data_IF_861704741373
#
_entry.id   IF_861704741373
#
_cell.length_a   1.000
_cell.length_b   1.000
_cell.length_c   1.000
_cell.angle_alpha   90.00
_cell.angle_beta   90.00
_cell.angle_gamma   90.00
#
_symmetry.space_group_name_H-M   'P 1'
#
loop_
_entity.id
_entity.type
_entity.pdbx_description
1 polymer ?
#
# COMPACT_ATOMS: atom_id res chain seq x y z
N UNK A 1 3.22 39.13 10.71
CA UNK A 1 3.10 39.77 9.70
C UNK A 1 2.11 38.52 8.51
N UNK A 2 1.01 38.82 8.04
CA UNK A 2 0.07 37.78 7.99
C UNK A 2 0.83 38.00 6.38
N UNK A 3 1.32 36.82 6.14
CA UNK A 3 1.81 35.77 5.11
C UNK A 3 0.49 34.97 4.44
N UNK A 4 -0.20 35.31 3.72
CA UNK A 4 -1.33 34.69 2.67
C UNK A 4 -0.57 33.75 2.29
N UNK A 5 -0.21 32.12 2.50
CA UNK A 5 0.19 30.98 1.99
C UNK A 5 0.09 30.89 0.71
N UNK A 6 -0.40 31.38 -0.46
CA UNK A 6 -0.12 31.43 -1.40
C UNK A 6 0.91 30.74 -2.87
N UNK A 7 0.34 29.34 -2.69
CA UNK A 7 1.07 28.76 -3.10
C UNK A 7 0.19 28.21 -4.55
N UNK A 8 0.50 28.32 -5.48
CA UNK A 8 0.41 27.81 -6.82
C UNK A 8 -0.27 26.12 -6.77
N UNK A 9 -1.40 25.78 -6.14
CA UNK A 9 -1.42 24.38 -6.32
C UNK A 9 -1.78 24.24 -7.68
N UNK A 10 -0.68 22.91 -8.49
CA UNK A 10 -1.37 22.40 -9.55
C UNK A 10 -2.75 21.26 -8.74
N UNK A 11 -3.70 21.83 -9.59
CA UNK A 11 -4.78 20.73 -9.43
C UNK A 11 -4.80 19.52 -9.42
N UNK A 12 -3.78 19.15 -10.12
CA UNK A 12 -3.43 17.31 -9.92
C UNK A 12 -2.69 17.08 -8.54
N UNK A 13 -2.40 18.26 -7.88
CA UNK A 13 -1.40 17.78 -6.56
C UNK A 13 -2.46 17.88 -5.22
N UNK A 14 -4.12 18.17 -5.36
CA UNK A 14 -4.86 18.28 -4.52
C UNK A 14 -5.40 17.02 -4.05
N UNK A 15 -5.51 16.69 -2.59
CA UNK A 15 -6.68 15.66 -2.06
C UNK A 15 -7.58 14.85 -3.07
N UNK A 16 -8.53 15.90 -3.09
CA UNK A 16 -9.76 15.76 -4.21
C UNK A 16 -9.79 15.17 -5.24
N UNK A 17 -8.51 15.31 -5.94
CA UNK A 17 -7.94 14.98 -7.17
C UNK A 17 -7.51 13.61 -7.18
N UNK A 18 -6.76 13.70 -6.08
CA UNK A 18 -5.69 11.90 -6.11
C UNK A 18 -7.19 10.55 -5.41
N UNK A 19 -8.17 11.02 -5.29
CA UNK A 19 -9.10 10.89 -4.66
C UNK A 19 -10.53 10.09 -5.20
N UNK A 20 -10.74 11.05 -6.32
CA UNK A 20 -11.10 10.74 -7.69
C UNK A 20 -10.65 9.90 -8.26
N UNK A 21 -9.13 9.77 -8.50
CA UNK A 21 -8.53 8.61 -9.18
C UNK A 21 -8.40 7.86 -8.64
N UNK A 22 -8.37 7.31 -7.42
CA UNK A 22 -8.59 6.17 -6.85
C UNK A 22 -10.15 5.56 -7.21
N UNK A 23 -11.03 6.04 -7.10
CA UNK A 23 -12.14 5.93 -7.46
C UNK A 23 -12.68 5.41 -8.52
N UNK A 24 -12.08 6.06 -9.77
CA UNK A 24 -11.80 5.60 -11.16
C UNK A 24 -11.02 4.33 -11.36
N UNK A 25 -10.03 4.23 -10.96
CA UNK A 25 -9.21 3.12 -10.40
C UNK A 25 -9.78 2.03 -10.28
N UNK A 26 -10.86 2.19 -9.23
CA UNK A 26 -11.74 1.06 -8.09
C UNK A 26 -12.81 0.73 -9.40
N UNK A 27 -13.69 1.89 -9.95
CA UNK A 27 -14.46 1.45 -10.72
C UNK A 27 -13.97 0.61 -12.06
N UNK A 28 -12.89 0.78 -12.93
CA UNK A 28 -12.07 0.34 -13.86
C UNK A 28 -11.65 -1.50 -13.43
N UNK A 29 -10.83 -1.67 -12.17
CA UNK A 29 -10.09 -2.92 -11.64
C UNK A 29 -11.19 -3.61 -11.45
N UNK A 30 -12.73 -3.16 -10.44
CA UNK A 30 -13.61 -3.81 -9.97
C UNK A 30 -14.13 -5.32 -11.00
N UNK A 31 -14.41 -4.28 -12.46
CA UNK A 31 -15.06 -5.56 -13.35
C UNK A 31 -14.05 -5.91 -13.92
N UNK A 32 -13.11 -5.68 -13.80
CA UNK A 32 -11.64 -6.14 -14.48
C UNK A 32 -11.41 -7.70 -14.06
N UNK A 33 -11.16 -7.41 -12.42
CA UNK A 33 -10.97 -8.47 -11.49
C UNK A 33 -12.12 -9.22 -11.64
N UNK A 34 -13.71 -9.19 -11.87
CA UNK A 34 -14.58 -9.90 -11.76
C UNK A 34 -14.30 -10.83 -13.00
N UNK A 35 -14.27 -10.19 -14.31
CA UNK A 35 -13.74 -10.94 -15.41
C UNK A 35 -12.63 -12.10 -15.48
N UNK A 36 -11.78 -11.61 -14.61
CA UNK A 36 -10.22 -12.28 -14.49
C UNK A 36 -10.80 -13.98 -13.56
N UNK A 37 -11.81 -13.37 -12.00
CA UNK A 37 -12.11 -14.36 -11.51
C UNK A 37 -12.99 -15.43 -12.50
N UNK A 38 -13.93 -14.79 -13.07
CA UNK A 38 -14.66 -15.81 -14.02
C UNK A 38 -13.61 -16.35 -15.17
N UNK A 39 -12.80 -15.85 -15.43
CA UNK A 39 -11.70 -16.33 -16.96
C UNK A 39 -11.13 -17.86 -16.07
N UNK A 40 -11.23 -17.49 -14.75
CA UNK A 40 -10.50 -18.58 -13.66
C UNK A 40 -11.22 -19.89 -13.82
N UNK A 41 -12.40 -19.55 -13.27
CA UNK A 41 -13.41 -20.47 -12.54
C UNK A 41 -13.52 -21.23 -14.28
N UNK A 42 -13.83 -21.00 -15.43
CA UNK A 42 -14.61 -21.38 -16.21
C UNK A 42 -13.63 -21.56 -17.84
N UNK A 43 -12.37 -21.37 -17.78
CA UNK A 43 -11.44 -21.21 -18.89
C UNK A 43 -10.48 -22.23 -18.63
N UNK A 44 -9.83 -22.52 -17.22
CA UNK A 44 -9.48 -23.37 -16.76
C UNK A 44 -8.75 -24.39 -16.59
N UNK A 45 -8.26 -25.67 -18.05
CA UNK A 45 -8.18 -26.62 -17.91
C UNK A 45 -7.93 -27.74 -16.96
N UNK A 46 -8.90 -28.72 -16.57
CA UNK A 46 -8.75 -29.51 -15.54
C UNK A 46 -7.42 -30.44 -15.62
N UNK A 47 -6.28 -30.30 -16.38
CA UNK A 47 -5.56 -30.27 -15.85
C UNK A 47 -4.49 -29.62 -14.93
N UNK A 48 -5.03 -28.45 -14.76
CA UNK A 48 -4.41 -27.75 -13.62
C UNK A 48 -5.21 -27.29 -12.08
N UNK A 49 -5.79 -28.57 -12.16
CA UNK A 49 -6.87 -28.25 -10.63
C UNK A 49 -6.32 -27.59 -9.17
N UNK A 50 -4.91 -27.91 -9.21
CA UNK A 50 -3.85 -27.94 -8.18
C UNK A 50 -3.62 -26.16 -8.22
N UNK A 51 -3.68 -25.83 -9.60
CA UNK A 51 -2.90 -24.52 -9.77
C UNK A 51 -3.95 -23.50 -10.05
N UNK A 52 -5.20 -24.13 -10.02
CA UNK A 52 -7.01 -23.06 -10.46
C UNK A 52 -6.74 -22.78 -8.72
N UNK A 53 -6.64 -23.47 -7.50
CA UNK A 53 -6.75 -23.01 -6.47
C UNK A 53 -6.12 -21.87 -5.79
N UNK A 54 -4.65 -21.77 -6.24
CA UNK A 54 -3.36 -20.89 -6.53
C UNK A 54 -4.25 -19.94 -7.13
N UNK A 55 -4.45 -19.63 -8.33
CA UNK A 55 -4.93 -18.55 -9.43
C UNK A 55 -5.91 -17.66 -8.59
N UNK A 56 -7.12 -18.74 -8.05
CA UNK A 56 -8.18 -18.26 -7.27
C UNK A 56 -7.81 -17.76 -6.36
N UNK A 57 -6.63 -17.86 -5.62
CA UNK A 57 -6.34 -17.50 -4.47
C UNK A 57 -5.80 -16.04 -4.07
N UNK A 58 -5.11 -15.88 -5.70
CA UNK A 58 -3.95 -14.81 -5.99
C UNK A 58 -5.02 -13.94 -6.55
N UNK A 59 -6.12 -14.12 -7.27
CA UNK A 59 -6.51 -13.30 -7.85
C UNK A 59 -7.58 -12.44 -6.66
N UNK A 60 -8.27 -13.15 -5.68
CA UNK A 60 -8.98 -12.38 -4.94
C UNK A 60 -8.21 -11.86 -3.48
N UNK A 61 -6.73 -12.36 -3.27
CA UNK A 61 -6.19 -11.90 -2.43
C UNK A 61 -5.70 -10.06 -3.51
N UNK A 62 -5.31 -10.34 -4.17
CA UNK A 62 -5.64 -8.91 -5.02
C UNK A 62 -6.17 -8.36 -5.17
N UNK A 63 -7.42 -8.91 -5.69
CA UNK A 63 -8.63 -7.79 -5.86
C UNK A 63 -8.86 -6.94 -4.78
N UNK A 64 -8.89 -7.75 -3.10
CA UNK A 64 -9.26 -7.26 -1.81
C UNK A 64 -8.07 -6.18 -1.33
N UNK A 65 -6.85 -6.51 -2.06
CA UNK A 65 -5.54 -5.64 -1.66
C UNK A 65 -5.82 -4.30 -2.65
N UNK A 66 -6.19 -4.40 -3.70
CA UNK A 66 -6.80 -2.68 -4.67
C UNK A 66 -7.64 -2.58 -4.03
N UNK A 67 -8.41 -2.91 -3.55
CA UNK A 67 -10.22 -2.43 -2.81
C UNK A 67 -10.02 -2.28 -1.47
N UNK A 68 -9.27 -2.41 -0.82
CA UNK A 68 -8.80 -2.07 0.29
C UNK A 68 -7.59 -0.84 -0.03
N UNK A 69 -6.94 -0.91 -0.48
CA UNK A 69 -6.31 0.57 -0.72
C UNK A 69 -6.53 1.48 -1.23
N UNK A 70 -7.58 1.46 -2.42
CA UNK A 70 -8.32 2.70 -3.21
C UNK A 70 -9.56 2.85 -2.54
N UNK A 71 -10.40 1.60 -2.13
CA UNK A 71 -11.87 2.13 -1.56
C UNK A 71 -11.62 2.72 -0.57
N UNK A 72 -11.19 1.42 0.40
CA UNK A 72 -11.29 1.66 2.21
C UNK A 72 -10.15 2.73 2.44
N UNK A 73 -9.01 2.86 1.95
CA UNK A 73 -7.85 3.67 2.51
C UNK A 73 -7.97 4.71 2.23
N UNK A 74 -7.38 5.20 0.67
CA UNK A 74 -7.21 5.92 -0.44
C UNK A 74 -6.18 6.63 0.21
N UNK A 75 -5.28 6.18 0.57
CA UNK A 75 -4.23 7.59 1.35
C UNK A 75 -3.44 8.10 0.46
N UNK A 76 -3.35 9.74 0.71
CA UNK A 76 -2.70 10.80 0.28
C UNK A 76 -1.43 10.81 0.82
N UNK A 77 -0.28 10.79 -0.40
CA UNK A 77 0.94 10.83 0.54
C UNK A 77 1.54 11.99 -0.08
N UNK A 78 1.59 12.72 1.10
CA UNK A 78 2.46 14.34 0.46
C UNK A 78 4.16 14.41 0.93
N UNK A 79 4.49 14.25 -0.38
CA UNK A 79 6.49 14.02 -0.51
C UNK A 79 6.37 15.61 -0.46
N UNK A 80 7.62 16.17 0.10
CA UNK A 80 8.90 15.06 0.48
C UNK A 80 8.88 15.01 2.10
N UNK A 81 7.65 14.96 2.55
CA UNK A 81 7.47 15.07 3.97
C UNK A 81 7.25 13.83 4.42
N UNK A 82 6.76 12.78 3.07
CA UNK A 82 6.57 10.93 3.63
C UNK A 82 5.35 10.82 4.64
N UNK A 83 4.82 11.95 4.36
CA UNK A 83 3.05 12.29 5.59
C UNK A 83 2.15 11.55 5.22
N UNK A 84 1.32 10.24 4.85
CA UNK A 84 0.29 9.79 4.73
C UNK A 84 -1.19 9.98 5.03
N UNK A 85 -2.84 9.97 4.66
CA UNK A 85 -3.49 10.10 5.62
C UNK A 85 -4.40 9.53 4.94
N UNK A 86 -4.91 8.56 5.36
CA UNK A 86 -6.40 7.93 4.28
C UNK A 86 -7.75 9.04 4.59
N UNK A 87 -7.87 8.93 2.83
CA UNK A 87 -8.76 9.70 2.48
C UNK A 87 -10.42 9.22 1.90
N UNK A 88 -10.25 7.42 2.21
CA UNK A 88 -10.93 6.67 1.71
C UNK A 88 -12.48 6.20 2.83
N UNK A 89 -13.16 4.84 2.59
CA UNK A 89 -14.53 5.00 3.67
C UNK A 89 -13.55 4.93 5.08
N UNK A 90 -12.71 4.47 5.28
CA UNK A 90 -11.87 4.55 6.75
C UNK A 90 -12.41 5.71 7.31
N UNK A 91 -12.09 6.67 6.97
CA UNK A 91 -12.29 7.94 7.72
C UNK A 91 -13.73 8.32 8.15
N UNK A 92 -14.77 7.74 7.35
CA UNK A 92 -15.96 7.86 7.83
C UNK A 92 -16.89 6.63 9.18
N UNK A 93 -16.06 5.25 9.11
CA UNK A 93 -16.41 4.60 9.90
C UNK A 93 -15.24 4.54 11.21
N UNK A 94 -14.64 5.68 11.18
CA UNK A 94 -13.60 6.14 12.29
C UNK A 94 -12.81 4.50 12.70
N UNK A 95 -12.40 4.21 11.76
CA UNK A 95 -11.71 2.47 11.79
C UNK A 95 -9.88 3.34 11.78
N UNK A 96 -9.32 2.94 12.89
CA UNK A 96 -8.10 3.04 13.30
C UNK A 96 -6.98 3.05 11.91
N UNK A 97 -6.44 4.16 11.31
CA UNK A 97 -5.36 4.11 10.36
C UNK A 97 -4.23 2.68 10.57
N UNK A 98 -4.12 2.02 11.22
CA UNK A 98 -3.12 1.48 12.24
C UNK A 98 -3.91 -0.21 11.36
N UNK A 99 -4.80 -0.35 11.73
CA UNK A 99 -5.64 -1.68 11.32
C UNK A 99 -5.71 -1.49 9.99
N UNK A 100 -6.12 -0.42 9.16
CA UNK A 100 -5.91 -0.65 7.67
C UNK A 100 -4.55 -0.79 7.42
N UNK A 101 -3.44 -0.36 7.62
CA UNK A 101 -2.46 0.16 6.96
C UNK A 101 -1.75 -1.24 7.21
N UNK A 102 -2.00 -2.41 8.22
CA UNK A 102 -1.83 -3.57 8.75
C UNK A 102 -2.84 -4.63 7.75
N UNK A 103 -3.57 -4.20 7.24
CA UNK A 103 -4.60 -5.27 6.73
C UNK A 103 -3.79 -4.97 5.12
N UNK A 104 -3.84 -4.04 4.56
CA UNK A 104 -3.40 -3.60 2.96
C UNK A 104 -2.02 -4.28 3.00
N UNK A 105 -0.82 -3.93 4.11
CA UNK A 105 0.52 -4.61 3.97
C UNK A 105 0.35 -6.15 3.82
N UNK A 106 -0.69 -6.58 4.93
CA UNK A 106 -0.75 -7.87 5.31
C UNK A 106 -1.22 -8.57 3.66
N UNK A 107 -2.13 -7.90 3.11
CA UNK A 107 -2.78 -8.30 1.62
C UNK A 107 -1.76 -8.33 0.58
N UNK A 108 -0.68 -7.53 0.75
CA UNK A 108 -0.01 -7.53 -0.26
C UNK A 108 1.42 -8.50 0.10
N UNK A 109 1.75 -8.85 0.99
CA UNK A 109 2.65 -9.90 1.36
C UNK A 109 2.04 -11.07 1.27
N UNK A 110 0.72 -11.59 1.30
CA UNK A 110 0.16 -12.78 0.60
C UNK A 110 -0.09 -12.67 -0.80
N UNK A 111 -0.42 -11.58 -1.51
CA UNK A 111 -0.46 -11.79 -2.86
C UNK A 111 1.22 -12.26 -3.31
N UNK A 112 2.33 -11.25 -2.84
CA UNK A 112 3.95 -12.21 -2.74
C UNK A 112 3.80 -13.62 -3.01
N UNK A 113 3.33 -14.35 -1.57
CA UNK A 113 2.89 -15.65 -1.36
C UNK A 113 2.79 -16.51 -2.30
N UNK A 114 1.55 -15.91 -2.83
CA UNK A 114 0.93 -16.67 -3.56
C UNK A 114 1.65 -16.35 -5.15
N UNK A 115 2.18 -15.94 -5.71
CA UNK A 115 2.73 -15.26 -6.49
C UNK A 115 4.04 -16.42 -7.06
N UNK A 116 5.21 -16.38 -5.67
CA UNK A 116 6.21 -17.92 -5.21
C UNK A 116 5.59 -18.72 -5.71
N UNK A 117 4.08 -19.29 -4.91
CA UNK A 117 4.22 -20.62 -5.23
C UNK A 117 3.64 -20.93 -6.79
N UNK A 118 2.80 -19.98 -7.51
CA UNK A 118 2.34 -20.32 -8.60
C UNK A 118 3.94 -20.02 -9.62
N UNK A 119 5.59 -19.53 -9.52
CA UNK A 119 6.25 -19.82 -10.22
C UNK A 119 7.06 -20.96 -9.54
N UNK A 120 7.13 -21.24 -8.58
CA UNK A 120 7.17 -22.17 -8.39
C UNK A 120 6.56 -23.96 -8.35
N UNK A 121 5.46 -23.80 -8.67
CA UNK A 121 4.75 -24.81 -9.45
C UNK A 121 4.82 -25.05 -10.81
N UNK A 122 5.03 -24.07 -11.56
CA UNK A 122 6.26 -23.73 -12.84
C UNK A 122 7.07 -24.40 -13.18
N UNK A 123 7.97 -24.38 -12.65
CA UNK A 123 9.33 -24.41 -12.19
C UNK A 123 9.56 -26.07 -12.01
N UNK A 124 9.22 -26.46 -11.17
CA UNK A 124 8.75 -28.07 -10.66
C UNK A 124 8.42 -28.74 -11.78
N UNK A 125 7.36 -28.47 -12.70
CA UNK A 125 6.86 -28.88 -13.79
C UNK A 125 7.84 -29.35 -15.02
N UNK A 126 8.51 -28.01 -15.25
CA UNK A 126 9.59 -27.76 -16.10
C UNK A 126 10.85 -28.68 -15.75
N UNK A 127 11.20 -28.48 -14.51
CA UNK A 127 12.72 -29.13 -13.87
C UNK A 127 12.12 -30.05 -12.41
N UNK A 128 12.22 -31.62 -13.31
CA UNK A 128 11.82 -32.93 -12.72
C UNK A 128 12.52 -33.79 -11.74
N UNK A 129 13.80 -32.87 -11.42
CA UNK A 129 15.06 -33.18 -10.49
C UNK A 129 15.02 -32.61 -9.60
N UNK A 130 14.51 -32.45 -8.37
CA UNK A 130 14.44 -31.71 -6.94
C UNK A 130 14.35 -32.02 -5.46
N UNK A 131 15.39 -32.22 -4.54
CA UNK A 131 15.58 -32.64 -3.21
C UNK A 131 14.53 -31.06 -2.61
N UNK A 132 14.15 -30.26 -3.33
CA UNK A 132 13.36 -29.30 -2.89
C UNK A 132 11.78 -29.41 -2.62
N UNK A 133 10.79 -30.47 -3.39
CA UNK A 133 9.98 -31.34 -2.71
C UNK A 133 9.63 -31.28 -0.90
N UNK A 134 10.66 -31.38 0.09
CA UNK A 134 10.68 -31.37 1.00
C UNK A 134 10.85 -29.95 1.73
N UNK A 135 11.40 -29.05 1.15
CA UNK A 135 11.73 -27.86 1.71
C UNK A 135 10.38 -26.90 1.62
N UNK A 136 9.62 -26.92 0.48
CA UNK A 136 8.61 -26.37 -0.43
C UNK A 136 7.92 -26.38 0.40
N UNK A 137 7.00 -27.21 1.51
CA UNK A 137 6.09 -27.09 2.74
C UNK A 137 6.36 -26.37 3.93
N UNK A 138 7.41 -26.06 4.88
CA UNK A 138 7.79 -25.24 5.53
C UNK A 138 8.76 -24.15 5.23
N UNK A 139 8.91 -24.04 3.69
CA UNK A 139 8.94 -22.58 3.17
C UNK A 139 7.78 -21.86 3.28
N UNK A 140 6.81 -22.22 2.56
CA UNK A 140 5.40 -21.78 2.46
C UNK A 140 4.60 -21.47 3.41
N UNK A 141 5.21 -22.63 4.62
CA UNK A 141 3.98 -21.90 6.27
C UNK A 141 5.05 -20.97 7.04
N UNK A 142 6.22 -20.86 6.35
CA UNK A 142 7.01 -19.68 7.45
C UNK A 142 6.39 -18.38 6.25
N UNK A 143 6.40 -18.07 4.85
CA UNK A 143 6.51 -17.54 4.10
C UNK A 143 4.95 -16.70 4.77
N UNK A 144 4.42 -17.59 4.59
CA UNK A 144 2.56 -17.08 4.80
C UNK A 144 2.40 -16.47 6.28
N UNK A 145 3.33 -17.21 7.13
CA UNK A 145 3.68 -16.99 8.87
C UNK A 145 3.79 -15.36 8.85
N UNK A 146 5.21 -15.29 8.25
CA UNK A 146 5.76 -13.83 8.37
C UNK A 146 4.80 -12.97 7.49
N UNK A 147 4.57 -13.24 6.37
CA UNK A 147 3.24 -11.95 5.58
C UNK A 147 2.20 -11.56 6.84
N UNK A 148 1.43 -12.35 8.01
CA UNK A 148 0.92 -12.06 9.19
C UNK A 148 1.89 -11.12 9.92
N UNK A 149 2.91 -12.07 10.38
CA UNK A 149 3.29 -11.71 11.52
C UNK A 149 4.58 -10.42 11.50
N UNK A 150 5.44 -10.29 9.96
CA UNK A 150 6.32 -9.51 10.29
C UNK A 150 6.16 -8.08 10.82
N UNK A 151 4.87 -7.42 10.58
CA UNK A 151 4.80 -6.27 11.01
C UNK A 151 4.22 -6.22 11.96
N UNK A 152 3.21 -6.66 13.40
CA UNK A 152 2.90 -6.92 14.36
C UNK A 152 3.87 -6.12 15.87
N UNK A 153 5.51 -6.78 15.24
CA UNK A 153 6.50 -6.15 16.28
C UNK A 153 6.64 -4.62 16.22
N UNK A 154 6.12 -3.83 15.14
CA UNK A 154 6.70 -2.81 14.71
C UNK A 154 4.96 -1.97 15.14
N UNK A 155 3.90 -2.40 14.72
CA UNK A 155 2.97 -1.56 15.37
C UNK A 155 2.87 -1.53 16.77
N UNK A 156 2.70 -2.72 17.56
CA UNK A 156 3.22 -2.59 19.01
C UNK A 156 4.01 -1.97 19.37
N UNK A 157 5.46 -2.23 19.38
CA UNK A 157 6.13 -1.49 19.86
C UNK A 157 6.53 -0.02 19.53
N UNK A 158 6.31 0.47 18.28
CA UNK A 158 6.84 1.40 17.61
C UNK A 158 6.04 2.80 17.52
N UNK A 159 4.54 2.90 17.15
CA UNK A 159 3.44 3.80 16.83
C UNK A 159 3.37 4.43 17.55
N UNK A 160 2.73 4.82 18.92
CA UNK A 160 1.86 5.84 19.72
C UNK A 160 2.92 7.04 19.69
N UNK A 161 4.42 7.58 19.97
CA UNK A 161 4.63 8.09 20.95
C UNK A 161 5.39 10.07 19.59
N UNK A 162 5.79 9.10 18.85
CA UNK A 162 6.89 10.26 17.71
C UNK A 162 6.45 10.45 16.51
N UNK A 163 5.36 9.94 16.09
CA UNK A 163 4.73 10.21 14.94
C UNK A 163 4.08 12.22 14.80
N UNK A 164 3.40 12.51 15.85
CA UNK A 164 3.13 13.82 16.17
C UNK A 164 4.35 15.05 16.20
N UNK A 165 5.18 14.87 16.44
CA UNK A 165 6.32 15.63 16.58
C UNK A 165 7.09 15.64 15.23
N UNK A 166 7.41 14.66 14.36
CA UNK A 166 7.73 14.50 12.81
C UNK A 166 6.74 15.66 12.07
N UNK A 167 5.08 15.34 12.47
CA UNK A 167 4.59 16.61 11.28
C UNK A 167 4.76 17.32 11.69
N UNK A 168 4.95 17.85 13.25
CA UNK A 168 4.78 19.26 13.13
C UNK A 168 6.29 20.14 13.24
N UNK A 169 7.40 19.08 12.60
CA UNK A 169 8.56 19.41 12.21
C UNK A 169 8.44 19.70 10.76
N UNK A 170 7.58 19.45 9.80
CA UNK A 170 7.36 19.58 8.60
C UNK A 170 6.81 20.84 7.91
N UNK A 171 7.76 21.74 7.42
CA UNK A 171 7.70 22.96 7.09
C UNK A 171 6.85 23.23 5.63
N UNK A 172 6.96 22.34 4.77
CA UNK A 172 6.45 22.03 3.36
C UNK A 172 5.35 21.82 3.37
N UNK A 173 4.49 21.67 4.47
CA UNK A 173 2.53 21.60 4.48
C UNK A 173 2.14 22.80 4.50
N UNK A 174 1.41 23.05 3.43
CA UNK A 174 1.16 24.32 3.39
C UNK A 174 0.17 25.26 4.97
N UNK A 175 0.62 25.83 5.21
CA UNK A 175 0.03 27.09 6.21
C UNK A 175 -1.87 27.18 6.42
N UNK A 176 -2.56 26.49 7.16
CA UNK A 176 -4.03 26.44 6.59
C UNK A 176 -4.79 25.13 6.97
N UNK A 177 -4.05 23.76 5.87
CA UNK A 177 -4.17 22.49 5.59
C UNK A 177 -4.76 21.99 6.96
N UNK A 178 -5.74 21.52 7.39
CA UNK A 178 -6.13 20.96 8.31
C UNK A 178 -5.69 19.44 8.66
N UNK A 179 -4.73 19.14 9.49
CA UNK A 179 -3.86 17.30 9.57
C UNK A 179 -4.97 17.29 10.05
N UNK A 180 -5.30 15.69 9.58
CA UNK A 180 -6.14 14.80 10.20
C UNK A 180 -5.62 14.07 11.50
N UNK A 181 -6.17 13.78 12.52
CA UNK A 181 -5.84 13.18 13.59
C UNK A 181 -5.36 11.63 13.27
N UNK A 182 -5.77 11.31 12.01
CA UNK A 182 -5.56 10.16 11.41
C UNK A 182 -3.89 10.05 10.74
N UNK A 183 -3.36 11.13 10.46
CA UNK A 183 -2.02 10.89 9.91
C UNK A 183 -0.70 10.03 10.32
N UNK A 184 -0.71 9.44 9.37
CA UNK A 184 0.43 8.47 9.57
C UNK A 184 2.03 9.27 8.61
N UNK A 185 2.91 8.55 9.14
CA UNK A 185 4.52 8.55 8.74
C UNK A 185 4.69 7.67 8.17
N UNK A 186 5.01 7.47 6.90
CA UNK A 186 5.53 6.24 6.29
C UNK A 186 6.44 5.12 6.85
N UNK A 187 7.93 6.21 6.62
CA UNK A 187 9.38 5.79 6.58
C UNK A 187 9.95 7.56 7.73
N UNK A 188 10.54 6.36 8.64
CA UNK A 188 11.65 7.52 9.80
C UNK A 188 13.21 6.81 8.87
N UNK A 189 12.89 6.28 7.82
CA UNK A 189 14.57 6.23 7.61
C UNK A 189 15.13 7.31 7.09
N UNK A 190 16.82 7.01 7.20
CA UNK A 190 17.59 7.84 7.27
C UNK A 190 17.64 8.76 6.34
N UNK A 191 17.85 7.69 5.00
CA UNK A 191 16.89 8.82 3.28
C UNK A 191 15.90 9.43 3.73
N UNK A 192 14.86 9.37 4.28
CA UNK A 192 13.27 10.30 4.82
C UNK A 192 14.13 11.34 5.46
N UNK A 193 15.01 11.03 6.06
CA UNK A 193 15.89 12.40 7.45
C UNK A 193 16.28 13.16 6.22
N UNK A 194 17.26 12.36 5.69
CA UNK A 194 18.05 13.12 4.05
C UNK A 194 17.61 14.12 3.45
N UNK A 195 16.60 13.41 3.09
CA UNK A 195 15.63 14.32 2.13
C UNK A 195 14.65 15.56 2.56
N UNK A 196 14.40 15.43 3.71
CA UNK A 196 13.67 16.41 4.55
C UNK A 196 14.84 17.63 4.80
N UNK A 197 16.27 17.31 5.63
CA UNK A 197 17.30 18.27 5.45
C UNK A 197 17.57 18.94 3.74
N UNK A 198 17.66 17.78 3.08
CA UNK A 198 18.37 18.72 2.01
C UNK A 198 17.06 19.72 0.99
N UNK A 199 15.65 19.24 1.55
CA UNK A 199 14.38 20.12 1.03
C UNK A 199 14.56 21.11 1.78
N UNK A 200 15.24 21.05 3.45
CA UNK A 200 15.27 22.33 4.46
C UNK A 200 16.25 23.43 3.92
N UNK A 201 17.59 22.70 3.29
CA UNK A 201 18.49 23.16 2.70
C UNK A 201 18.28 23.81 1.06
N UNK A 202 17.08 23.29 0.30
CA UNK A 202 17.17 23.79 -1.11
C UNK A 202 16.33 25.61 -0.19
N UNK A 203 16.66 26.49 -1.88
CA UNK A 203 16.34 27.71 -1.76
C UNK A 203 15.10 27.78 -2.11
N UNK A 204 13.96 28.59 -1.62
CA UNK A 204 12.25 28.42 -2.18
C UNK A 204 12.91 29.42 -3.67
N UNK A 205 13.35 28.57 -4.78
CA UNK A 205 13.73 29.16 -6.18
C UNK A 205 11.84 29.80 -6.75
N UNK A 206 11.72 30.64 -6.51
CA UNK A 206 10.60 31.66 -6.87
C UNK A 206 10.76 30.75 -8.45
N UNK A 207 9.91 29.89 -8.60
CA UNK A 207 9.72 30.03 -10.30
C UNK A 207 8.93 30.70 -10.95
N UNK A 208 9.65 32.25 -11.54
CA UNK A 208 9.08 32.86 -12.24
C UNK A 208 8.73 32.47 -13.84
N UNK A 209 7.31 31.92 -13.69
CA UNK A 209 6.84 31.83 -15.27
C UNK A 209 6.00 33.03 -15.56
#
# INVERSE_FOLDING_TARGET
>A
MNETCSMESSPFATPSFALAVFHCLTAISFPLNIFGAYCIIYKTPSRMKRLRVVLLLLSLSTTLMDGSMTFFGAPFIALPCMIGFPMGIVTVLGIPTSVVTYTVISLAATVGCCNILLFEDRYNTLVSNSTWKIFRVPFHILNFTAAFTFLLPQYAFYMPTDQKRLIATCRYFPCNYPIPETTFVLSESIWSRHVVTCARDAPVTRVEM
#
